data_IF_038113800785
#
_entry.id   IF_038113800785
#
_cell.length_a   1.000
_cell.length_b   1.000
_cell.length_c   1.000
_cell.angle_alpha   90.00
_cell.angle_beta   90.00
_cell.angle_gamma   90.00
#
_symmetry.space_group_name_H-M   'P 1'
#
loop_
_entity.id
_entity.type
_entity.pdbx_description
1 polymer ?
#
# COMPACT_ATOMS: atom_id res chain seq x y z
N UNK A 1 -11.79 4.02 -22.89
CA UNK A 1 -10.38 4.04 -22.46
C UNK A 1 -9.72 2.70 -21.16
N UNK A 2 -9.07 2.15 -21.87
CA UNK A 2 -8.66 0.76 -20.80
C UNK A 2 -8.09 1.39 -19.26
N UNK A 3 -8.31 0.78 -18.63
CA UNK A 3 -8.42 0.73 -17.03
C UNK A 3 -6.89 0.86 -16.43
N UNK A 4 -6.19 1.81 -16.66
CA UNK A 4 -4.67 1.93 -15.77
C UNK A 4 -4.37 1.02 -14.79
N UNK A 5 -5.11 0.70 -14.04
CA UNK A 5 -5.20 0.03 -12.82
C UNK A 5 -5.58 -1.33 -13.34
N UNK A 6 -6.35 -1.60 -14.25
CA UNK A 6 -6.69 -3.06 -15.04
C UNK A 6 -5.11 -3.57 -15.75
N UNK A 7 -4.61 -2.41 -16.04
CA UNK A 7 -3.55 -2.98 -16.94
C UNK A 7 -2.46 -3.33 -15.97
N UNK A 8 -2.33 -2.40 -14.95
CA UNK A 8 -1.63 -3.13 -14.21
C UNK A 8 -1.38 -4.68 -13.87
N UNK A 9 -2.80 -4.41 -13.30
CA UNK A 9 -2.88 -5.85 -12.65
C UNK A 9 -2.58 -7.19 -13.59
N UNK A 10 -3.08 -6.76 -15.20
CA UNK A 10 -2.57 -7.71 -16.11
C UNK A 10 -1.08 -8.00 -16.21
N UNK A 11 -0.25 -7.05 -15.69
CA UNK A 11 1.16 -7.28 -15.49
C UNK A 11 2.03 -7.88 -14.49
N UNK A 12 0.59 -8.36 -13.80
CA UNK A 12 1.21 -8.59 -12.49
C UNK A 12 1.44 -7.79 -10.96
N UNK A 13 0.86 -6.77 -11.08
CA UNK A 13 0.55 -5.83 -10.37
C UNK A 13 0.18 -5.92 -9.20
N UNK A 14 0.14 -6.28 -7.98
CA UNK A 14 -1.26 -5.80 -6.68
C UNK A 14 -1.33 -4.99 -6.14
N UNK A 15 -2.79 -4.49 -5.92
CA UNK A 15 -3.02 -3.14 -4.89
C UNK A 15 -2.21 -3.42 -3.98
N UNK A 16 -1.04 -2.60 -3.60
CA UNK A 16 -0.21 -2.81 -1.87
C UNK A 16 -0.82 -1.70 -1.27
N UNK A 17 -1.24 -1.50 0.21
CA UNK A 17 -0.94 -0.84 1.24
C UNK A 17 0.22 -0.78 1.98
N UNK A 18 0.88 0.51 2.50
CA UNK A 18 1.78 0.15 3.31
C UNK A 18 1.62 1.06 4.68
N UNK A 19 1.31 1.10 5.54
CA UNK A 19 1.23 2.00 6.51
C UNK A 19 3.01 2.26 7.27
N UNK A 20 3.20 3.70 6.83
CA UNK A 20 4.52 4.46 7.28
C UNK A 20 4.47 4.98 8.04
N UNK A 21 5.25 4.60 9.36
CA UNK A 21 5.34 5.18 10.55
C UNK A 21 6.55 6.00 10.71
N UNK A 22 6.48 7.18 11.61
CA UNK A 22 7.04 7.66 11.42
C UNK A 22 7.61 8.72 12.69
N UNK A 23 8.88 9.61 13.00
CA UNK A 23 8.69 10.48 13.82
C UNK A 23 8.95 11.84 13.70
N UNK A 24 7.64 12.65 14.43
CA UNK A 24 7.55 13.89 13.68
C UNK A 24 8.79 14.83 14.04
N UNK A 25 9.36 15.58 12.94
CA UNK A 25 10.60 16.17 12.98
C UNK A 25 10.43 17.53 14.65
N UNK A 26 9.47 18.30 14.68
CA UNK A 26 9.23 19.48 15.39
C UNK A 26 8.50 18.78 17.06
N UNK A 27 8.11 17.28 17.33
CA UNK A 27 7.93 16.92 18.29
C UNK A 27 8.35 15.00 17.94
N UNK A 28 9.67 14.56 18.15
CA UNK A 28 10.13 13.69 18.37
C UNK A 28 9.41 12.44 18.80
N UNK A 29 8.66 12.22 20.22
CA UNK A 29 7.87 11.92 20.56
C UNK A 29 6.57 11.21 20.39
N UNK A 30 6.58 11.96 18.98
CA UNK A 30 5.32 11.63 18.48
C UNK A 30 5.27 10.78 17.30
N UNK A 31 5.04 9.68 17.56
CA UNK A 31 4.77 9.17 15.94
C UNK A 31 3.53 9.14 15.18
N UNK A 32 3.76 9.27 14.01
CA UNK A 32 2.62 9.74 13.30
C UNK A 32 2.54 8.61 12.34
N UNK A 33 1.53 8.41 11.53
CA UNK A 33 1.28 7.20 10.06
C UNK A 33 0.77 7.90 8.91
N UNK A 34 1.37 7.34 8.34
CA UNK A 34 1.05 7.70 6.41
C UNK A 34 0.88 6.44 6.05
N UNK A 35 -0.37 6.73 5.22
CA UNK A 35 -0.92 5.53 4.68
C UNK A 35 -0.56 5.82 3.00
N UNK A 36 0.32 4.91 2.64
CA UNK A 36 0.51 4.65 1.26
C UNK A 36 0.09 4.06 0.28
N UNK A 37 -0.69 4.07 -0.52
CA UNK A 37 -1.25 2.56 -1.80
C UNK A 37 -0.83 2.99 -2.57
N UNK A 38 -0.53 1.85 -3.61
CA UNK A 38 -0.39 1.94 -5.36
C UNK A 38 -0.24 0.33 -6.04
N UNK A 39 -0.16 0.34 -6.90
CA UNK A 39 0.36 -0.94 -7.34
C UNK A 39 1.51 -1.61 -7.42
N UNK A 40 2.18 -2.31 -7.04
CA UNK A 40 3.31 -2.84 -6.96
C UNK A 40 3.56 -4.44 -7.64
N UNK A 41 4.66 -4.71 -6.98
CA UNK A 41 5.30 -6.09 -7.37
C UNK A 41 5.54 -6.63 -6.54
N UNK A 42 4.97 -7.88 -5.82
CA UNK A 42 5.07 -8.31 -4.44
C UNK A 42 6.55 -9.50 -5.38
N UNK A 43 7.16 -10.10 -4.59
CA UNK A 43 7.55 -9.93 -2.73
C UNK A 43 8.38 -8.78 -3.17
N UNK A 44 8.68 -8.15 -4.31
CA UNK A 44 10.15 -7.03 -3.92
C UNK A 44 9.91 -5.52 -3.88
N UNK A 45 8.52 -5.23 -3.87
CA UNK A 45 8.12 -4.06 -4.10
C UNK A 45 8.63 -2.98 -4.26
N UNK A 46 9.21 -2.89 -5.68
CA UNK A 46 10.40 -1.96 -6.00
C UNK A 46 9.54 -0.03 -5.90
N UNK A 47 8.13 0.01 -5.96
CA UNK A 47 7.65 1.10 -6.06
C UNK A 47 7.63 1.68 -4.71
N UNK A 48 6.71 0.76 -3.62
CA UNK A 48 7.43 1.35 -2.33
C UNK A 48 8.19 1.29 -1.84
N UNK A 49 9.76 0.62 -2.42
CA UNK A 49 11.24 0.90 -1.89
C UNK A 49 11.90 2.17 -2.34
N UNK A 50 11.59 2.65 -3.82
CA UNK A 50 11.74 4.03 -4.27
C UNK A 50 10.73 4.98 -3.45
N UNK A 51 9.90 5.08 -2.98
CA UNK A 51 9.53 5.54 -2.44
C UNK A 51 9.80 5.85 -1.10
N UNK A 52 10.28 4.93 -0.34
CA UNK A 52 11.01 5.10 0.49
C UNK A 52 12.37 5.94 0.58
N UNK A 53 13.09 5.39 -0.18
CA UNK A 53 14.37 5.82 -0.52
C UNK A 53 14.20 7.28 -1.19
N UNK A 54 12.85 7.76 -1.29
CA UNK A 54 12.58 9.27 -1.66
C UNK A 54 12.57 10.06 -0.68
N UNK A 55 11.61 9.21 0.44
CA UNK A 55 10.93 9.91 1.87
C UNK A 55 12.85 10.18 2.55
N UNK A 56 13.63 9.25 2.27
CA UNK A 56 14.67 9.26 3.27
C UNK A 56 15.62 10.59 2.87
N UNK A 57 15.49 10.87 1.50
CA UNK A 57 16.44 11.77 1.23
C UNK A 57 15.59 13.44 1.02
N UNK A 58 14.47 13.36 0.94
CA UNK A 58 13.68 14.74 1.25
C UNK A 58 12.66 14.67 1.66
N UNK A 59 12.64 13.87 2.67
CA UNK A 59 11.64 14.44 4.53
C UNK A 59 12.83 14.30 5.82
N UNK A 60 12.88 15.23 6.01
CA UNK A 60 13.13 15.38 7.32
C UNK A 60 12.58 14.38 8.35
N UNK A 61 11.80 13.77 8.30
CA UNK A 61 11.55 12.88 9.37
C UNK A 61 11.63 11.51 9.46
N UNK A 62 11.89 10.82 10.58
CA UNK A 62 12.95 9.97 10.76
C UNK A 62 11.77 8.11 10.78
N UNK A 63 11.92 7.78 10.09
CA UNK A 63 11.09 6.28 9.48
C UNK A 63 11.57 5.89 10.77
N UNK A 64 10.37 5.32 11.80
CA UNK A 64 10.22 3.82 12.36
C UNK A 64 10.11 2.68 12.42
N UNK A 65 8.52 2.15 11.33
CA UNK A 65 8.19 0.99 10.86
C UNK A 65 7.25 1.13 9.78
N UNK A 66 7.48 -0.05 8.84
CA UNK A 66 6.58 -0.11 7.83
C UNK A 66 5.69 -1.25 7.38
N UNK A 67 4.78 -1.65 7.73
CA UNK A 67 4.24 -2.34 7.44
C UNK A 67 3.12 -2.61 6.10
N UNK A 68 3.79 -3.94 5.60
CA UNK A 68 2.61 -4.26 3.90
C UNK A 68 1.74 -5.05 3.87
N UNK A 69 0.86 -4.60 3.51
CA UNK A 69 -0.23 -5.38 3.67
C UNK A 69 -0.50 -5.40 2.08
N UNK A 70 -0.29 -6.26 1.34
CA UNK A 70 -0.29 -6.95 -0.01
C UNK A 70 -1.81 -8.06 -0.41
N UNK A 71 -2.16 -7.97 -1.36
CA UNK A 71 -2.84 -9.37 -1.83
C UNK A 71 -2.12 -9.83 -2.46
N UNK A 72 -1.13 -10.70 -2.01
CA UNK A 72 -0.51 -12.07 -3.26
C UNK A 72 -1.12 -12.35 -4.16
N UNK A 73 -2.80 -12.27 -4.04
CA UNK A 73 -3.10 -13.35 -4.96
C UNK A 73 -4.25 -12.03 -6.42
N UNK A 74 -4.24 -11.47 -7.26
CA UNK A 74 -5.05 -11.24 -7.83
C UNK A 74 -5.54 -12.17 -8.10
N UNK A 75 -6.85 -12.84 -7.31
CA UNK A 75 -7.56 -13.66 -7.64
C UNK A 75 -8.44 -13.04 -8.76
N UNK A 76 -9.09 -13.53 -9.56
CA UNK A 76 -10.36 -13.24 -10.58
C UNK A 76 -11.24 -12.73 -9.44
N UNK A 77 -12.22 -11.56 -10.03
CA UNK A 77 -13.42 -11.31 -8.91
C UNK A 77 -14.04 -12.12 -8.92
N UNK A 78 -13.79 -12.84 -7.69
CA UNK A 78 -14.72 -14.62 -7.68
C UNK A 78 -16.14 -14.12 -7.22
N UNK A 79 -17.14 -14.68 -8.27
CA UNK A 79 -18.64 -14.69 -7.89
C UNK A 79 -18.93 -15.61 -6.77
N UNK A 80 -18.74 -14.79 -5.61
CA UNK A 80 -19.48 -15.30 -4.43
C UNK A 80 -20.85 -15.36 -4.38
N UNK A 81 -21.44 -16.53 -4.94
CA UNK A 81 -23.02 -16.73 -4.34
C UNK A 81 -23.13 -16.94 -3.11
N UNK A 82 -24.38 -15.90 -2.49
CA UNK A 82 -24.52 -15.86 -1.08
C UNK A 82 -26.10 -15.13 -0.94
N UNK A 83 -26.30 -16.18 -0.46
CA UNK A 83 -27.95 -16.20 0.27
C UNK A 83 -28.20 -15.02 0.45
N UNK A 84 -27.67 -14.43 1.10
CA UNK A 84 -28.07 -12.93 1.67
C UNK A 84 -26.08 -11.83 1.98
N UNK A 85 -26.75 -10.88 1.77
CA UNK A 85 -25.79 -9.78 2.56
C UNK A 85 -26.24 -8.87 3.74
N UNK A 86 -25.70 -9.25 4.80
CA UNK A 86 -26.00 -8.37 6.03
C UNK A 86 -24.89 -7.20 6.37
N UNK A 87 -25.66 -5.90 6.19
CA UNK A 87 -24.41 -5.05 5.95
C UNK A 87 -24.65 -4.42 7.75
N UNK A 88 -23.79 -4.10 8.10
CA UNK A 88 -24.08 -3.98 10.15
C UNK A 88 -23.48 -1.82 9.96
N UNK A 89 -24.35 -1.19 9.79
CA UNK A 89 -24.04 0.14 10.30
C UNK A 89 -23.56 0.59 11.69
#
# INVERSE_FOLDING_TARGET
MSDRAFIAQLQGYGLTTAEVHYYRPDAPSLLQLFVWQDYDLAPDFPVLFDFLDHWRREIEAALHSVRIAHDQLIRPAEWRAVDGVISIQ
#
